data_IF_372596573071
#
_entry.id   IF_372596573071
#
_cell.length_a   1.000
_cell.length_b   1.000
_cell.length_c   1.000
_cell.angle_alpha   90.00
_cell.angle_beta   90.00
_cell.angle_gamma   90.00
#
_symmetry.space_group_name_H-M   'P 1'
#
loop_
_entity.id
_entity.type
_entity.pdbx_description
1 polymer ?
#
# COMPACT_ATOMS: atom_id res chain seq x y z
N UNK A 1 -2.49 18.01 -9.23
CA UNK A 1 -1.97 17.09 -9.05
C UNK A 1 -0.29 17.19 -9.77
N UNK A 2 0.40 16.93 -8.60
CA UNK A 2 2.38 17.02 -9.44
C UNK A 2 2.24 15.95 -10.68
N UNK A 3 3.17 16.15 -11.54
CA UNK A 3 3.80 15.53 -12.75
C UNK A 3 4.67 15.06 -12.33
N UNK A 4 4.37 13.90 -12.69
CA UNK A 4 5.88 12.88 -12.65
C UNK A 4 6.38 12.42 -14.40
N UNK A 5 7.41 12.86 -15.08
CA UNK A 5 8.09 12.21 -15.61
C UNK A 5 8.00 10.92 -15.81
N UNK A 6 8.42 10.30 -16.76
CA UNK A 6 8.31 8.81 -17.11
C UNK A 6 9.15 7.85 -16.03
N UNK A 7 10.52 8.41 -16.06
CA UNK A 7 11.48 7.84 -14.90
C UNK A 7 10.68 8.01 -13.24
N UNK A 8 10.14 9.00 -13.25
CA UNK A 8 10.07 9.50 -12.30
C UNK A 8 9.26 8.83 -11.69
N UNK A 9 8.28 8.29 -12.32
CA UNK A 9 6.96 7.73 -12.18
C UNK A 9 7.33 6.42 -11.51
N UNK A 10 8.35 5.54 -12.75
CA UNK A 10 8.84 4.15 -12.63
C UNK A 10 9.12 4.01 -11.38
N UNK A 11 10.20 5.21 -10.79
CA UNK A 11 10.53 4.96 -9.50
C UNK A 11 9.82 4.90 -8.17
N UNK A 12 8.96 5.92 -8.30
CA UNK A 12 7.87 5.96 -7.05
C UNK A 12 7.04 4.71 -7.20
N UNK A 13 6.81 3.83 -8.25
CA UNK A 13 6.12 3.18 -8.31
C UNK A 13 6.94 1.43 -7.98
N UNK A 14 8.80 1.30 -8.28
CA UNK A 14 9.06 0.37 -7.78
C UNK A 14 9.44 0.86 -6.47
N UNK A 15 9.50 2.02 -5.50
CA UNK A 15 9.67 2.27 -4.52
C UNK A 15 8.11 1.84 -3.26
N UNK A 16 7.15 1.95 -4.33
CA UNK A 16 5.90 1.47 -3.64
C UNK A 16 5.56 0.25 -3.42
N UNK A 17 5.94 -0.80 -4.73
CA UNK A 17 5.97 -1.96 -4.73
C UNK A 17 6.93 -2.83 -3.78
N UNK A 18 8.00 -2.26 -3.23
CA UNK A 18 9.02 -2.89 -2.53
C UNK A 18 8.54 -2.54 -1.36
N UNK A 19 8.13 -1.60 -0.72
CA UNK A 19 7.61 -1.15 0.63
C UNK A 19 6.17 -2.28 0.82
N UNK A 20 5.39 -2.10 -0.20
CA UNK A 20 3.77 -3.12 -0.26
C UNK A 20 4.51 -4.88 -0.06
N UNK A 21 5.59 -4.89 -0.57
CA UNK A 21 6.11 -6.45 -0.85
C UNK A 21 6.87 -6.49 0.93
N UNK A 22 7.42 -5.89 1.49
CA UNK A 22 7.60 -5.79 2.53
C UNK A 22 6.49 -5.90 3.69
N UNK A 23 5.56 -5.15 3.69
CA UNK A 23 4.34 -5.43 4.58
C UNK A 23 3.53 -6.26 4.29
N UNK A 24 3.30 -7.14 3.32
CA UNK A 24 2.98 -8.47 2.57
C UNK A 24 3.71 -9.23 3.94
N UNK A 25 4.60 -9.33 3.76
CA UNK A 25 6.05 -10.56 4.47
C UNK A 25 5.54 -10.25 5.84
N UNK A 26 5.71 -8.85 6.03
CA UNK A 26 5.57 -8.61 7.99
C UNK A 26 4.26 -9.38 8.30
N UNK A 27 3.41 -9.12 7.43
CA UNK A 27 1.71 -9.51 8.01
C UNK A 27 2.06 -11.05 7.96
N UNK A 28 2.34 -11.82 7.25
CA UNK A 28 2.30 -12.79 6.49
C UNK A 28 2.88 -13.60 7.84
N UNK A 29 3.88 -12.97 8.97
CA UNK A 29 4.92 -13.55 9.69
C UNK A 29 4.29 -13.24 11.23
N UNK A 30 2.74 -12.51 10.97
CA UNK A 30 2.13 -12.05 11.81
C UNK A 30 3.19 -11.28 12.85
N UNK A 31 3.75 -10.08 12.60
CA UNK A 31 4.52 -9.45 13.10
C UNK A 31 3.34 -7.81 13.88
N UNK A 32 3.73 -7.54 15.01
CA UNK A 32 2.67 -6.74 15.56
C UNK A 32 2.66 -5.53 14.85
N UNK A 33 3.33 -4.85 14.21
CA UNK A 33 3.34 -3.39 13.57
C UNK A 33 3.97 -3.47 12.24
N UNK A 34 3.62 -4.19 10.80
CA UNK A 34 4.01 -4.05 9.89
C UNK A 34 5.16 -3.04 9.30
N UNK A 35 4.00 -1.71 9.57
CA UNK A 35 4.89 -0.66 8.98
C UNK A 35 5.62 -0.10 9.75
N UNK A 36 5.99 -0.19 10.82
CA UNK A 36 7.06 -0.04 11.40
C UNK A 36 8.11 -0.96 11.39
N UNK A 37 7.95 -2.26 10.83
CA UNK A 37 9.73 -3.41 10.28
C UNK A 37 9.34 -2.58 9.07
N UNK A 38 8.69 -1.98 8.44
CA UNK A 38 9.15 -1.52 6.76
C UNK A 38 9.33 -0.49 6.71
N UNK A 39 9.88 0.40 8.09
CA UNK A 39 9.76 1.86 7.83
C UNK A 39 10.96 2.51 6.77
N UNK A 40 12.30 1.79 6.57
CA UNK A 40 13.28 2.41 5.91
C UNK A 40 12.53 2.43 4.38
N UNK A 41 11.80 1.31 4.01
CA UNK A 41 11.19 1.03 2.52
C UNK A 41 9.93 2.62 2.95
N UNK A 42 9.93 3.05 3.43
CA UNK A 42 8.23 3.75 3.58
C UNK A 42 8.84 4.82 3.08
N UNK A 43 10.30 5.45 3.96
CA UNK A 43 10.80 6.74 3.97
C UNK A 43 11.40 6.68 2.38
N UNK A 44 11.55 5.66 1.89
CA UNK A 44 11.53 6.06 0.44
C UNK A 44 10.95 5.84 -0.51
N UNK A 45 9.89 5.14 -0.42
CA UNK A 45 9.06 5.17 -0.77
C UNK A 45 8.24 6.84 -0.77
N UNK A 46 8.27 7.50 -0.18
CA UNK A 46 7.97 9.00 0.62
C UNK A 46 8.35 10.23 -0.27
N UNK A 47 9.83 9.69 0.07
CA UNK A 47 10.65 10.66 -1.27
C UNK A 47 11.02 10.48 -2.17
N UNK A 48 10.53 9.15 -2.58
CA UNK A 48 10.23 9.12 -4.53
C UNK A 48 9.43 9.71 -4.94
N UNK A 49 7.88 9.91 -4.24
CA UNK A 49 6.92 10.10 -4.61
C UNK A 49 6.07 11.19 -4.38
N UNK A 50 5.30 12.45 -4.18
CA UNK A 50 4.71 13.04 -4.22
C UNK A 50 3.72 12.78 -3.20
N UNK A 51 3.78 13.78 -2.00
CA UNK A 51 3.08 13.65 -0.69
C UNK A 51 1.63 12.80 -1.13
N UNK A 52 0.57 13.92 -2.31
CA UNK A 52 -0.31 13.29 -2.86
C UNK A 52 -0.25 12.02 -3.02
N UNK A 53 0.39 11.54 -3.54
CA UNK A 53 0.30 10.32 -4.38
C UNK A 53 0.91 9.37 -3.23
N UNK A 54 1.67 9.41 -2.23
CA UNK A 54 1.84 8.62 -0.75
C UNK A 54 0.28 8.37 -0.52
N UNK A 55 -0.43 9.61 -0.15
CA UNK A 55 -1.80 9.45 0.88
C UNK A 55 -2.55 8.47 -0.44
N UNK A 56 -2.85 9.02 -1.05
CA UNK A 56 -3.38 7.94 -2.16
C UNK A 56 -3.40 6.91 -2.51
N UNK A 57 -1.61 6.01 -2.47
CA UNK A 57 -1.62 4.63 -2.41
C UNK A 57 -1.94 3.97 -1.07
N UNK A 58 -1.42 4.92 0.58
CA UNK A 58 -1.27 4.39 1.42
C UNK A 58 -2.91 3.96 1.48
N UNK A 59 -3.93 5.24 0.88
CA UNK A 59 -5.74 4.73 1.20
C UNK A 59 -6.15 3.85 0.55
N UNK A 60 -5.52 3.58 -0.79
CA UNK A 60 -5.45 2.19 -1.78
C UNK A 60 -5.23 0.99 -1.00
N UNK A 61 -4.20 1.20 -0.37
CA UNK A 61 -3.72 -0.36 0.35
C UNK A 61 -4.74 -0.60 1.58
N UNK A 62 -4.85 0.21 2.35
CA UNK A 62 -6.14 -0.05 3.00
C UNK A 62 -7.18 -0.44 2.67
N UNK A 63 -7.54 -0.14 2.02
CA UNK A 63 -8.81 -0.40 1.21
C UNK A 63 -8.92 -2.16 0.78
N UNK A 64 -7.99 -2.37 -0.11
CA UNK A 64 -7.39 -3.66 -0.57
C UNK A 64 -7.18 -4.62 0.40
N UNK A 65 -6.46 -4.40 1.51
CA UNK A 65 -6.37 -5.31 2.69
C UNK A 65 -7.73 -5.66 3.45
N UNK A 66 -8.75 -4.33 3.23
CA UNK A 66 -9.63 -4.72 4.17
C UNK A 66 -10.73 -5.55 3.05
N UNK A 67 -11.15 -5.57 2.17
CA UNK A 67 -11.43 -6.04 1.20
C UNK A 67 -10.82 -7.85 1.16
N UNK A 68 -9.63 -7.76 0.87
CA UNK A 68 -9.21 -9.05 1.01
C UNK A 68 -9.69 -9.74 2.65
N UNK A 69 -9.33 -9.05 3.68
CA UNK A 69 -9.81 -9.91 4.76
C UNK A 69 -10.91 -10.39 4.87
N UNK A 70 -12.16 -9.34 4.34
CA UNK A 70 -13.50 -9.81 4.57
C UNK A 70 -13.71 -11.30 3.78
N UNK A 71 -12.71 -10.82 2.52
CA UNK A 71 -12.94 -12.43 1.96
C UNK A 71 -12.52 -13.62 2.00
N UNK A 72 -11.62 -13.37 2.76
CA UNK A 72 -11.08 -14.63 3.83
C UNK A 72 -11.58 -15.08 5.11
N UNK A 73 -11.98 -14.02 5.91
CA UNK A 73 -12.51 -14.27 6.80
C UNK A 73 -14.29 -14.56 6.73
N UNK A 74 -14.70 -14.86 5.60
CA UNK A 74 -15.89 -14.98 5.04
C UNK A 74 -17.10 -14.06 5.79
N UNK A 75 -16.63 -12.92 5.51
CA UNK A 75 -17.99 -11.98 6.13
C UNK A 75 -18.85 -11.63 4.30
N UNK A 76 -19.96 -11.29 4.54
CA UNK A 76 -20.70 -10.91 3.75
C UNK A 76 -20.25 -10.04 3.02
N UNK A 77 -19.58 -9.66 1.62
CA UNK A 77 -19.89 -8.73 0.97
C UNK A 77 -20.53 -7.48 1.46
N UNK A 78 -20.21 -6.39 0.56
CA UNK A 78 -21.14 -5.51 1.39
C UNK A 78 -21.71 -5.46 -0.11
N UNK A 79 -23.08 -5.30 -0.13
CA UNK A 79 -23.61 -5.12 -1.22
C UNK A 79 -23.08 -3.17 -2.29
N UNK A 80 -22.86 -2.66 -1.36
CA UNK A 80 -22.57 -1.89 -2.63
C UNK A 80 -21.43 -1.76 -3.14
N UNK A 81 -20.94 -3.19 -2.92
CA UNK A 81 -19.59 -2.58 -3.92
C UNK A 81 -20.23 -3.37 -5.10
N UNK A 82 -21.34 -3.49 -5.27
CA UNK A 82 -21.01 -3.89 -6.44
C UNK A 82 -21.43 -2.85 -7.74
N UNK A 83 -21.41 -1.88 -7.16
CA UNK A 83 -21.68 -0.72 -7.48
C UNK A 83 -21.01 -1.39 -8.82
#
# INVERSE_FOLDING_TARGET
MPHLNKEERSICWKSRDDYWKCLDKAEASKQLDPEKACQDLYQVFASKCPGQWVKHFERKRKFEVFKKRIVEEGFEPIPEEKK
#
